data_IF_126620889675
#
_entry.id   IF_126620889675
#
_cell.length_a   1.000
_cell.length_b   1.000
_cell.length_c   1.000
_cell.angle_alpha   90.00
_cell.angle_beta   90.00
_cell.angle_gamma   90.00
#
_symmetry.space_group_name_H-M   'P 1'
#
loop_
_entity.id
_entity.type
_entity.pdbx_description
1 polymer ?
#
# COMPACT_ATOMS: atom_id res chain seq x y z
N UNK A 1 1.39 9.35 -16.79
CA UNK A 1 1.20 8.33 -16.56
C UNK A 1 2.84 7.44 -16.06
N UNK A 2 2.56 6.93 -14.92
CA UNK A 2 3.89 6.68 -14.76
C UNK A 2 4.74 7.19 -13.47
N UNK A 3 3.79 8.00 -12.48
CA UNK A 3 4.37 8.85 -11.55
C UNK A 3 4.77 7.95 -10.45
N UNK A 4 5.59 7.89 -9.82
CA UNK A 4 6.08 7.09 -8.66
C UNK A 4 5.48 7.33 -7.15
N UNK A 5 4.90 6.47 -6.71
CA UNK A 5 3.73 6.30 -5.43
C UNK A 5 5.06 6.04 -4.17
N UNK A 6 5.12 6.62 -2.93
CA UNK A 6 5.44 6.33 -1.94
C UNK A 6 4.66 6.37 -0.95
N UNK A 7 3.96 5.10 -0.45
CA UNK A 7 3.21 5.14 0.77
C UNK A 7 3.86 4.76 2.20
N UNK A 8 4.12 5.89 2.48
CA UNK A 8 5.03 5.99 4.38
C UNK A 8 3.59 5.18 5.27
N UNK A 9 3.93 3.67 6.21
CA UNK A 9 3.64 3.09 6.85
C UNK A 9 4.23 3.34 8.33
N UNK A 10 3.11 3.63 8.77
CA UNK A 10 3.84 3.23 10.27
C UNK A 10 2.40 1.86 11.34
N UNK A 11 2.63 1.42 11.95
CA UNK A 11 2.01 0.27 12.78
C UNK A 11 2.32 -0.30 14.30
N UNK A 12 1.34 -0.47 14.84
CA UNK A 12 1.99 -0.93 16.30
C UNK A 12 1.89 -2.18 16.28
N UNK A 13 1.15 -2.99 15.46
CA UNK A 13 1.42 -4.24 15.56
C UNK A 13 1.92 -5.20 14.05
N UNK A 14 2.74 -6.25 14.12
CA UNK A 14 3.04 -6.73 12.59
C UNK A 14 1.88 -7.06 11.77
N UNK A 15 1.88 -6.67 10.52
CA UNK A 15 1.11 -6.44 9.45
C UNK A 15 2.01 -6.88 8.15
N UNK A 16 0.96 -6.93 7.17
CA UNK A 16 0.92 -6.97 5.43
C UNK A 16 0.65 -5.98 4.97
N UNK A 17 1.10 -5.07 4.46
CA UNK A 17 0.46 -3.99 3.56
C UNK A 17 0.28 -4.86 1.96
N UNK A 18 -0.99 -4.55 1.51
CA UNK A 18 -1.57 -5.27 -0.11
C UNK A 18 -2.05 -4.12 -0.37
N UNK A 19 -1.19 -3.75 -2.00
CA UNK A 19 -2.16 -2.95 -3.09
C UNK A 19 -2.28 -3.82 -4.35
N UNK A 20 -3.79 -3.47 -3.90
CA UNK A 20 -4.25 -4.87 -5.04
C UNK A 20 -4.71 -3.65 -6.16
N UNK A 21 -4.51 -4.90 -7.14
CA UNK A 21 -4.61 -4.06 -8.73
C UNK A 21 -2.65 -3.94 -9.08
N UNK A 22 -1.92 -4.28 -7.93
CA UNK A 22 -0.47 -4.01 -8.77
C UNK A 22 0.24 -5.20 -7.55
N UNK A 23 -0.31 -6.28 -7.26
CA UNK A 23 0.23 -7.00 -6.52
C UNK A 23 1.45 -7.58 -5.52
N UNK A 24 0.95 -6.30 -4.97
CA UNK A 24 2.41 -5.63 -3.65
C UNK A 24 2.24 -6.40 -2.70
N UNK A 25 2.79 -6.98 -1.88
CA UNK A 25 2.95 -7.37 -0.52
C UNK A 25 4.02 -6.48 0.02
N UNK A 26 3.60 -6.26 1.40
CA UNK A 26 5.17 -5.37 1.84
C UNK A 26 4.91 -5.82 3.32
N UNK A 27 5.96 -6.46 3.92
CA UNK A 27 5.49 -6.37 6.01
C UNK A 27 6.27 -5.05 6.72
N UNK A 28 5.19 -5.02 7.51
CA UNK A 28 5.48 -3.91 8.58
C UNK A 28 5.42 -4.64 9.56
N UNK A 29 6.42 -4.10 10.48
CA UNK A 29 6.88 -4.43 12.11
C UNK A 29 5.99 -3.54 13.08
N UNK A 30 5.94 -3.55 14.18
CA UNK A 30 5.56 -2.67 15.15
C UNK A 30 6.88 -1.54 15.41
N UNK A 31 6.60 -0.22 15.48
CA UNK A 31 7.48 0.97 15.48
C UNK A 31 8.40 0.63 14.78
N UNK A 32 8.60 0.97 13.39
CA UNK A 32 9.35 0.61 12.51
C UNK A 32 8.75 0.77 11.25
N UNK A 33 9.02 2.86 11.03
CA UNK A 33 8.18 2.82 9.45
C UNK A 33 8.54 2.11 8.62
N UNK A 34 7.60 1.84 7.63
CA UNK A 34 7.77 1.37 6.33
C UNK A 34 7.43 2.30 4.97
N UNK A 35 8.45 2.22 4.16
CA UNK A 35 7.67 2.81 2.88
C UNK A 35 7.23 1.59 1.81
N UNK A 36 5.89 1.70 0.59
CA UNK A 36 5.99 0.80 -0.25
C UNK A 36 6.28 1.59 -1.43
N UNK A 37 7.07 1.25 -2.39
CA UNK A 37 7.36 2.07 -3.49
C UNK A 37 7.04 1.64 -4.57
N UNK A 38 5.98 1.88 -5.25
CA UNK A 38 5.64 1.67 -6.78
C UNK A 38 5.28 2.92 -7.89
N UNK A 39 5.19 2.00 -9.06
CA UNK A 39 4.92 3.18 -10.05
C UNK A 39 3.18 2.70 -10.75
N UNK A 40 2.31 4.17 -10.18
CA UNK A 40 1.53 4.52 -10.78
C UNK A 40 0.57 4.54 -12.20
N UNK A 41 1.08 3.06 -12.45
CA UNK A 41 1.03 3.22 -13.96
C UNK A 41 0.02 2.83 -14.28
N UNK A 42 -1.28 2.43 -13.85
CA UNK A 42 -2.76 1.80 -13.98
C UNK A 42 -3.73 2.70 -13.75
N UNK A 43 -4.67 3.84 -14.57
CA UNK A 43 -6.06 3.79 -14.66
C UNK A 43 -6.70 3.02 -13.52
N UNK A 44 -7.61 4.31 -12.20
CA UNK A 44 -8.57 3.02 -11.44
C UNK A 44 -8.41 3.21 -9.98
N UNK A 45 -9.11 2.75 -9.19
CA UNK A 45 -8.99 2.98 -7.98
C UNK A 45 -9.11 1.37 -7.26
N UNK A 46 -7.88 1.12 -6.64
CA UNK A 46 -6.83 0.50 -5.95
C UNK A 46 -6.87 0.71 -4.40
N UNK A 47 -7.96 -0.41 -4.04
CA UNK A 47 -7.20 -0.90 -2.30
C UNK A 47 -6.69 -0.97 -1.76
N UNK A 48 -5.80 -0.37 -1.00
CA UNK A 48 -4.80 -0.65 -0.15
C UNK A 48 -5.03 -1.24 1.66
N UNK A 49 -4.72 -2.45 1.90
CA UNK A 49 -5.49 -2.90 2.93
C UNK A 49 -4.42 -2.95 3.84
N UNK A 50 -4.22 -3.36 5.18
CA UNK A 50 -3.58 -4.60 6.11
C UNK A 50 -3.86 -5.81 6.25
N UNK A 51 -3.51 -6.60 5.39
CA UNK A 51 -4.23 -7.59 5.13
C UNK A 51 -4.73 -8.40 6.40
N UNK A 52 -5.54 -9.65 6.60
CA UNK A 52 -6.43 -9.66 5.44
C UNK A 52 -7.87 -8.61 5.34
N UNK A 53 -7.95 -8.25 6.54
CA UNK A 53 -9.10 -7.26 6.30
C UNK A 53 -9.33 -5.97 6.59
N UNK A 54 -8.04 -5.79 6.91
CA UNK A 54 -8.58 -3.70 7.52
C UNK A 54 -8.46 -3.00 6.11
N UNK A 55 -9.05 -2.09 5.36
CA UNK A 55 -9.05 -1.33 4.43
C UNK A 55 -8.38 -0.34 5.34
N UNK A 56 -6.72 0.55 4.34
CA UNK A 56 -6.41 1.67 4.76
C UNK A 56 -6.94 2.64 3.77
N UNK A 57 -6.48 2.43 3.08
CA UNK A 57 -7.12 3.72 2.21
C UNK A 57 -7.69 3.07 0.59
N UNK A 58 -8.33 4.11 -0.24
CA UNK A 58 -8.20 3.96 -1.74
C UNK A 58 -7.51 4.59 -2.46
N UNK A 59 -6.64 4.09 -3.38
CA UNK A 59 -5.85 5.02 -4.20
C UNK A 59 -6.30 5.58 -5.64
N UNK A 60 -6.70 6.49 -5.97
CA UNK A 60 -7.38 6.92 -7.26
C UNK A 60 -6.15 7.25 -8.07
N UNK A 61 -6.06 6.65 -9.34
CA UNK A 61 -4.89 6.96 -10.23
C UNK A 61 -5.96 7.44 -11.48
N UNK A 62 -5.53 8.39 -11.75
CA UNK A 62 -6.46 9.07 -13.23
C UNK A 62 -5.28 9.52 -14.27
#
# INVERSE_FOLDING_TARGET
MNSPVLLGVTSDVAAEVHVHGYDLVYPVRPGSPACVLFVAGRTGVFDVEAHPEILLLQLEVR
#
